data_IF_841241694099
#
_entry.id   IF_841241694099
#
_cell.length_a   1.000
_cell.length_b   1.000
_cell.length_c   1.000
_cell.angle_alpha   90.00
_cell.angle_beta   90.00
_cell.angle_gamma   90.00
#
_symmetry.space_group_name_H-M   'P 1'
#
loop_
_entity.id
_entity.type
_entity.pdbx_description
1 polymer ?
#
# COMPACT_ATOMS: atom_id res chain seq x y z
N UNK A 1 11.31 -3.40 17.09
CA UNK A 1 10.80 -3.52 15.37
C UNK A 1 11.79 -4.71 14.47
N UNK A 2 11.06 -5.77 14.15
CA UNK A 2 11.67 -6.94 13.30
C UNK A 2 11.99 -6.19 11.91
N UNK A 3 12.51 -6.74 11.57
CA UNK A 3 13.23 -6.50 10.15
C UNK A 3 11.84 -6.82 9.25
N UNK A 4 11.47 -5.57 8.50
CA UNK A 4 10.77 -6.26 7.38
C UNK A 4 11.35 -7.55 6.28
N UNK A 5 10.13 -8.81 5.89
CA UNK A 5 10.60 -9.98 5.71
C UNK A 5 10.98 -9.29 3.98
N UNK A 6 11.43 -10.35 3.71
CA UNK A 6 11.80 -10.29 1.89
C UNK A 6 10.47 -9.78 1.18
N UNK A 7 9.60 -10.73 2.32
CA UNK A 7 7.97 -10.03 1.23
C UNK A 7 7.56 -8.91 1.51
N UNK A 8 7.56 -8.54 2.70
CA UNK A 8 6.87 -6.77 2.77
C UNK A 8 8.02 -6.03 2.28
N UNK A 9 8.85 -6.02 2.21
CA UNK A 9 10.16 -5.17 1.55
C UNK A 9 9.45 -5.03 -0.28
N UNK A 10 8.89 -6.34 -1.02
CA UNK A 10 8.62 -7.12 -1.80
C UNK A 10 6.88 -5.78 -2.52
N UNK A 11 6.48 -6.06 -1.21
CA UNK A 11 4.89 -5.46 -1.05
C UNK A 11 5.15 -3.75 -1.31
N UNK A 12 6.42 -3.14 -0.76
CA UNK A 12 6.30 -1.31 -0.76
C UNK A 12 7.09 -1.47 -1.95
N UNK A 13 7.84 -2.10 -2.49
CA UNK A 13 8.33 -1.95 -3.52
C UNK A 13 7.33 -2.22 -5.34
N UNK A 14 6.20 -2.92 -5.01
CA UNK A 14 5.38 -3.07 -5.89
C UNK A 14 4.22 -1.91 -5.85
N UNK A 15 3.96 -1.50 -4.56
CA UNK A 15 3.27 -0.11 -4.07
C UNK A 15 3.77 1.03 -4.80
N UNK A 16 5.16 1.11 -4.92
CA UNK A 16 5.34 2.08 -5.39
C UNK A 16 5.74 2.23 -6.90
N UNK A 17 5.71 1.00 -7.80
CA UNK A 17 5.97 0.29 -9.32
C UNK A 17 4.63 0.94 -9.53
N UNK A 18 3.56 0.33 -9.06
CA UNK A 18 2.11 0.91 -9.20
C UNK A 18 2.13 2.05 -9.07
N UNK A 19 2.20 2.66 -8.42
CA UNK A 19 1.54 3.97 -8.07
C UNK A 19 2.62 4.98 -9.21
N UNK A 20 3.93 4.40 -9.67
CA UNK A 20 4.83 5.19 -10.68
C UNK A 20 4.13 5.37 -11.70
N UNK A 21 3.50 3.86 -12.31
CA UNK A 21 2.67 3.66 -13.96
C UNK A 21 1.56 4.63 -13.72
N UNK A 22 0.72 5.20 -12.74
CA UNK A 22 -0.15 5.72 -12.81
C UNK A 22 0.38 7.40 -12.89
N UNK A 23 -0.94 8.19 -13.41
CA UNK A 23 -0.85 9.38 -13.66
C UNK A 23 -0.58 10.21 -12.64
N UNK A 24 -0.02 11.25 -12.01
CA UNK A 24 -0.47 12.41 -10.55
C UNK A 24 -1.49 12.36 -9.97
N UNK A 25 -1.41 12.43 -8.83
CA UNK A 25 -3.05 12.35 -8.49
C UNK A 25 -3.34 11.51 -7.65
N UNK A 26 -3.18 10.07 -9.16
CA UNK A 26 -3.81 8.52 -9.36
C UNK A 26 -3.42 7.98 -8.03
N UNK A 27 -4.64 7.10 -7.37
CA UNK A 27 -4.89 6.22 -5.95
C UNK A 27 -4.63 4.48 -6.85
N UNK A 28 -4.15 4.00 -5.88
CA UNK A 28 -4.14 2.08 -5.73
C UNK A 28 -4.91 2.16 -4.15
N UNK A 29 -5.58 0.82 -4.67
CA UNK A 29 -5.49 -0.05 -3.50
C UNK A 29 -4.75 -1.08 -2.81
N UNK A 30 -4.49 -1.17 -1.63
CA UNK A 30 -3.97 -2.82 -1.44
C UNK A 30 -3.98 -3.87 -2.07
N UNK A 31 -5.06 -4.23 -2.42
CA UNK A 31 -5.64 -5.62 -3.35
C UNK A 31 -4.85 -5.74 -4.52
N UNK A 32 -4.20 -4.20 -4.99
CA UNK A 32 -3.81 -4.37 -6.29
C UNK A 32 -2.19 -4.72 -6.03
N UNK A 33 -1.03 -4.57 -5.30
CA UNK A 33 -0.22 -4.95 -5.10
C UNK A 33 -0.84 -6.22 -4.04
N UNK A 34 -1.07 -6.92 -3.26
CA UNK A 34 -1.70 -8.09 -2.85
C UNK A 34 -1.77 -9.23 -4.17
N UNK A 35 -2.33 -8.41 -5.24
CA UNK A 35 -2.68 -9.56 -6.62
C UNK A 35 -1.40 -9.76 -7.09
N UNK A 36 -0.67 -8.43 -7.62
CA UNK A 36 0.75 -8.29 -7.90
C UNK A 36 1.72 -9.21 -7.11
N UNK A 37 1.70 -9.50 -5.95
CA UNK A 37 2.92 -10.27 -5.36
C UNK A 37 2.14 -11.84 -4.94
N UNK A 38 0.89 -11.69 -4.46
CA UNK A 38 0.60 -13.12 -3.98
C UNK A 38 -0.36 -13.90 -5.58
N UNK A 39 -0.52 -13.36 -6.41
CA UNK A 39 -1.03 -14.12 -7.67
C UNK A 39 -2.55 -15.01 -7.26
N UNK A 40 -2.88 -16.02 -7.28
CA UNK A 40 -4.19 -16.39 -7.31
C UNK A 40 -4.41 -16.62 -5.38
N UNK A 41 -3.20 -16.75 -4.67
CA UNK A 41 -3.73 -16.76 -3.24
C UNK A 41 -3.03 -15.16 -2.85
N UNK A 42 -3.75 -13.86 -3.37
CA UNK A 42 -3.92 -12.76 -2.82
C UNK A 42 -3.99 -12.44 -1.69
N UNK A 43 -4.97 -12.94 -1.46
CA UNK A 43 -6.21 -12.39 -0.04
C UNK A 43 -4.87 -13.25 1.41
N UNK A 44 -4.14 -13.79 1.18
CA UNK A 44 -3.44 -13.97 1.93
C UNK A 44 -2.65 -13.15 2.43
N UNK A 45 -2.06 -12.19 1.24
CA UNK A 45 -1.29 -10.62 0.98
C UNK A 45 -1.98 -9.33 1.78
N UNK A 46 -3.82 -9.57 1.77
CA UNK A 46 -3.75 -8.36 2.00
C UNK A 46 -3.32 -7.79 3.45
N UNK A 47 -3.29 -8.38 4.83
CA UNK A 47 -2.33 -7.48 5.97
C UNK A 47 -0.97 -6.85 5.47
N UNK A 48 -0.37 -7.97 4.86
CA UNK A 48 1.11 -7.56 4.57
C UNK A 48 1.25 -6.49 3.61
N UNK A 49 0.33 -6.08 2.95
CA UNK A 49 -0.30 -5.20 1.64
C UNK A 49 -0.24 -4.28 2.66
N UNK A 50 -1.29 -4.10 3.19
CA UNK A 50 -1.70 -3.15 4.53
C UNK A 50 -0.71 -2.08 5.25
N UNK A 51 0.03 -3.32 5.70
CA UNK A 51 1.25 -2.80 6.98
C UNK A 51 2.45 -2.41 5.95
N UNK A 52 2.66 -2.88 4.36
CA UNK A 52 3.13 -2.20 3.92
C UNK A 52 3.43 -0.86 3.09
N UNK A 53 1.94 -0.72 3.26
CA UNK A 53 1.31 0.87 2.90
C UNK A 53 1.97 1.75 4.01
N UNK A 54 1.78 1.36 5.15
CA UNK A 54 1.56 2.21 6.44
C UNK A 54 3.33 1.98 6.90
N UNK A 55 4.34 1.68 6.39
CA UNK A 55 5.65 1.82 6.00
C UNK A 55 6.06 2.41 5.38
N UNK A 56 5.31 2.43 3.89
CA UNK A 56 5.64 4.26 3.08
C UNK A 56 4.87 4.82 3.26
N UNK A 57 3.61 5.23 4.39
CA UNK A 57 3.60 6.38 5.04
C UNK A 57 4.76 6.82 6.06
N UNK A 58 4.81 6.07 7.02
CA UNK A 58 5.73 6.48 7.97
C UNK A 58 7.27 6.81 7.10
N UNK A 59 7.43 6.52 6.50
CA UNK A 59 8.84 6.62 5.46
C UNK A 59 8.75 8.03 4.69
N UNK A 60 7.22 8.42 4.60
CA UNK A 60 6.76 9.86 3.49
C UNK A 60 7.02 9.58 2.45
N UNK A 61 6.81 8.72 1.54
CA UNK A 61 6.47 8.31 0.30
C UNK A 61 5.22 8.54 -0.55
N UNK A 62 4.19 8.21 0.62
CA UNK A 62 2.67 8.37 0.52
C UNK A 62 1.72 8.40 1.41
N UNK A 63 0.74 8.83 1.15
CA UNK A 63 -0.69 9.19 2.00
C UNK A 63 -1.85 7.83 1.35
N UNK A 64 -2.34 7.47 2.57
CA UNK A 64 -2.94 6.82 2.80
C UNK A 64 -4.84 7.80 2.76
N UNK A 65 -5.75 7.46 2.21
CA UNK A 65 -6.99 8.07 1.97
C UNK A 65 -7.55 7.43 2.08
N UNK A 66 -9.46 7.29 2.68
CA UNK A 66 -10.48 7.26 2.32
C UNK A 66 -11.38 8.24 2.32
N UNK A 67 -12.87 7.85 1.35
CA UNK A 67 -13.39 8.90 0.74
C UNK A 67 -12.84 10.41 0.14
N UNK A 68 -11.18 10.08 0.02
CA UNK A 68 -10.77 11.48 -0.78
C UNK A 68 -9.96 11.54 -0.03
N UNK A 69 -10.38 11.80 1.81
CA UNK A 69 -9.43 12.18 2.28
C UNK A 69 -7.97 11.62 3.00
N UNK A 70 -7.25 12.23 3.38
CA UNK A 70 -5.89 11.69 4.15
C UNK A 70 -6.59 11.31 5.45
N UNK A 71 -6.32 9.90 5.89
CA UNK A 71 -6.58 9.25 7.15
C UNK A 71 -5.34 8.62 7.84
N UNK A 72 -5.26 8.17 9.03
CA UNK A 72 -4.90 7.27 9.77
C UNK A 72 -5.14 5.82 9.15
N UNK A 73 -4.35 5.27 7.99
CA UNK A 73 -4.35 3.86 7.77
C UNK A 73 -4.17 2.74 8.96
N UNK A 74 -3.62 2.90 10.06
CA UNK A 74 -3.75 1.93 11.20
C UNK A 74 -4.74 1.69 11.91
N UNK A 75 -6.19 2.92 11.87
CA UNK A 75 -7.33 2.74 12.18
C UNK A 75 -8.23 2.43 10.99
N UNK A 76 -7.87 2.73 9.74
CA UNK A 76 -8.54 3.18 8.80
C UNK A 76 -9.20 1.48 8.53
N UNK A 77 -10.90 1.30 8.69
CA UNK A 77 -12.19 0.34 8.56
C UNK A 77 -12.46 0.62 7.25
N UNK A 78 -12.46 -0.76 6.56
CA UNK A 78 -12.81 -0.95 4.94
C UNK A 78 -12.10 -0.55 3.93
N UNK A 79 -12.40 -0.30 2.77
CA UNK A 79 -12.08 0.35 1.84
C UNK A 79 -10.79 1.61 1.79
N UNK A 80 -9.36 1.46 1.68
CA UNK A 80 -8.65 2.57 1.55
C UNK A 80 -7.73 2.63 0.17
N UNK A 81 -7.56 4.11 -0.16
CA UNK A 81 -6.42 4.74 -1.15
C UNK A 81 -5.19 4.34 -0.59
N UNK A 82 -4.08 4.51 -2.51
CA UNK A 82 -2.75 4.91 -1.77
C UNK A 82 -2.76 5.84 -2.87
N UNK A 83 -2.01 7.02 -2.66
CA UNK A 83 -1.15 7.59 -3.69
C UNK A 83 0.52 8.33 -3.20
N UNK A 84 0.82 8.49 -4.36
CA UNK A 84 2.42 9.16 -3.71
C UNK A 84 2.07 10.59 -3.03
N UNK A 85 2.85 10.84 -2.52
CA UNK A 85 2.87 12.07 -1.82
C UNK A 85 3.66 12.95 -3.07
N UNK A 86 3.18 14.05 -3.31
CA UNK A 86 3.76 15.17 -3.84
C UNK A 86 5.25 15.83 -3.40
#
# INVERSE_FOLDING_TARGET
>A
MTPASQRDQQLERVILELLAKRAEGATICPSEAARAVGGDEWRGEMDAARAAALRLVAAGDVDITQGGEVVDGASAKGPIRIRRRA
#
